data_IF_164993936736
#
_entry.id   IF_164993936736
#
_cell.length_a   1.000
_cell.length_b   1.000
_cell.length_c   1.000
_cell.angle_alpha   90.00
_cell.angle_beta   90.00
_cell.angle_gamma   90.00
#
_symmetry.space_group_name_H-M   'P 1'
#
loop_
_entity.id
_entity.type
_entity.pdbx_description
1 polymer ?
#
# COMPACT_ATOMS: atom_id res chain seq x y z
N UNK A 1 12.12 -2.10 -14.22
CA UNK A 1 11.27 -3.41 -14.51
C UNK A 1 10.42 -3.69 -14.20
N UNK A 2 10.10 -3.15 -12.29
CA UNK A 2 8.59 -3.35 -12.02
C UNK A 2 7.90 -2.55 -12.42
N UNK A 3 7.69 -1.72 -13.25
CA UNK A 3 6.30 -0.83 -14.31
C UNK A 3 5.56 -2.48 -15.22
N UNK A 4 6.37 -2.46 -15.76
CA UNK A 4 6.88 -3.45 -17.17
C UNK A 4 6.75 -5.18 -16.92
N UNK A 5 6.98 -5.42 -15.93
CA UNK A 5 7.48 -7.15 -15.79
C UNK A 5 7.08 -7.60 -13.93
N UNK A 6 7.28 -6.55 -13.13
CA UNK A 6 7.15 -7.31 -11.72
C UNK A 6 5.71 -8.08 -11.68
N UNK A 7 4.50 -7.50 -12.53
CA UNK A 7 3.56 -7.72 -12.65
C UNK A 7 3.44 -9.66 -12.49
N UNK A 8 4.02 -10.15 -13.58
CA UNK A 8 4.17 -11.19 -14.48
C UNK A 8 4.89 -11.71 -13.20
N UNK A 9 5.84 -11.58 -12.47
CA UNK A 9 6.67 -12.14 -11.50
C UNK A 9 5.78 -12.43 -9.97
N UNK A 10 4.98 -11.53 -9.83
CA UNK A 10 3.89 -11.49 -8.46
C UNK A 10 2.99 -12.57 -8.62
N UNK A 11 2.16 -12.54 -10.46
CA UNK A 11 1.14 -13.15 -10.38
C UNK A 11 1.75 -14.87 -10.17
N UNK A 12 3.18 -15.19 -10.66
CA UNK A 12 3.36 -16.53 -10.58
C UNK A 12 3.72 -17.29 -9.26
N UNK A 13 3.89 -16.07 -8.42
CA UNK A 13 4.42 -15.89 -6.80
C UNK A 13 3.23 -16.05 -6.20
N UNK A 14 2.33 -15.78 -5.93
CA UNK A 14 1.15 -15.43 -5.84
C UNK A 14 -0.18 -16.72 -5.97
N UNK A 15 -0.03 -17.04 -7.20
CA UNK A 15 -1.34 -17.98 -7.68
C UNK A 15 -1.90 -19.35 -7.12
N UNK A 16 -0.50 -19.93 -6.21
CA UNK A 16 -0.72 -20.99 -4.97
C UNK A 16 -1.51 -20.99 -3.97
N UNK A 17 -1.41 -19.21 -3.74
CA UNK A 17 -1.63 -18.91 -2.07
C UNK A 17 -3.00 -18.46 -1.90
N UNK A 18 -3.67 -18.50 -1.27
CA UNK A 18 -5.46 -18.58 -0.44
C UNK A 18 -5.84 -17.35 0.24
N UNK A 19 -4.27 -16.74 0.53
CA UNK A 19 -4.47 -15.49 1.86
C UNK A 19 -5.08 -14.71 1.04
N UNK A 20 -4.69 -12.86 1.31
CA UNK A 20 -5.10 -12.02 0.40
C UNK A 20 -4.36 -11.81 -0.35
N UNK A 21 -4.61 -11.06 -1.41
CA UNK A 21 -3.61 -11.01 -3.26
C UNK A 21 -2.64 -10.04 -2.80
N UNK A 22 -1.95 -10.52 -3.51
CA UNK A 22 -0.61 -9.77 -3.35
C UNK A 22 -0.49 -8.82 -4.83
N UNK A 23 0.47 -7.93 -4.72
CA UNK A 23 0.82 -6.95 -6.05
C UNK A 23 2.30 -6.76 -5.90
N UNK A 24 2.59 -5.91 -7.23
CA UNK A 24 3.60 -5.61 -6.95
C UNK A 24 4.80 -4.67 -5.65
N UNK A 25 5.74 -4.99 -5.36
CA UNK A 25 6.80 -3.79 -4.32
C UNK A 25 6.43 -2.62 -4.63
N UNK A 26 6.95 -2.53 -6.31
CA UNK A 26 7.53 -1.33 -6.65
C UNK A 26 8.81 -1.11 -6.15
N UNK A 27 9.46 0.16 -6.81
CA UNK A 27 10.70 0.73 -6.57
C UNK A 27 11.03 1.36 -5.07
N UNK A 28 9.78 1.69 -4.45
CA UNK A 28 9.97 3.08 -3.58
C UNK A 28 9.65 1.97 -1.94
N UNK A 29 9.86 0.35 -2.29
CA UNK A 29 10.22 0.24 -0.38
C UNK A 29 11.55 0.57 0.20
N UNK A 30 11.28 0.80 1.40
CA UNK A 30 12.68 1.71 2.35
C UNK A 30 12.30 0.27 3.52
N UNK A 31 13.66 -0.58 3.85
CA UNK A 31 12.97 -1.31 5.53
C UNK A 31 13.30 -0.14 6.17
N UNK A 32 13.06 -0.36 8.13
CA UNK A 32 13.35 0.24 9.06
C UNK A 32 12.56 1.58 9.08
N UNK A 33 11.09 1.47 8.48
CA UNK A 33 10.55 2.37 8.95
C UNK A 33 9.95 2.44 10.23
N UNK A 34 9.80 3.40 11.48
CA UNK A 34 9.47 3.45 12.31
C UNK A 34 8.33 2.26 13.37
N UNK A 35 8.80 1.82 14.18
CA UNK A 35 7.75 1.28 15.12
C UNK A 35 6.58 1.69 15.38
N UNK A 36 5.24 1.30 15.34
CA UNK A 36 3.70 1.98 15.69
C UNK A 36 3.26 1.25 16.35
N UNK A 37 2.43 2.02 17.45
CA UNK A 37 1.22 1.17 17.29
C UNK A 37 -0.08 0.70 17.05
N UNK A 38 -0.34 -0.65 17.16
CA UNK A 38 -1.99 -1.39 16.24
C UNK A 38 -2.74 -0.18 15.99
N UNK A 39 -2.98 1.06 17.23
CA UNK A 39 -3.55 2.24 17.00
C UNK A 39 -2.98 3.14 16.60
N UNK A 40 -2.84 3.96 15.53
CA UNK A 40 -1.71 4.86 15.08
C UNK A 40 -1.71 6.25 14.33
N UNK A 41 -0.92 6.98 14.25
CA UNK A 41 -0.93 7.86 13.18
C UNK A 41 0.06 8.16 12.37
N UNK A 42 0.19 7.05 10.81
CA UNK A 42 1.63 7.76 10.31
C UNK A 42 2.44 9.33 10.42
N UNK A 43 3.40 9.26 10.32
CA UNK A 43 4.74 10.27 10.59
C UNK A 43 3.90 10.79 8.85
N UNK A 44 3.48 12.28 9.50
CA UNK A 44 2.98 13.22 7.92
C UNK A 44 3.61 14.50 8.89
N UNK A 45 3.88 15.68 7.35
CA UNK A 45 3.99 17.11 7.55
C UNK A 45 2.78 17.80 8.13
N UNK A 46 2.60 19.11 8.73
CA UNK A 46 1.70 19.48 8.61
C UNK A 46 0.74 19.92 7.77
N UNK A 47 1.70 19.94 6.80
CA UNK A 47 0.91 20.14 4.99
C UNK A 47 0.17 19.10 4.80
N UNK A 48 0.18 17.89 5.10
CA UNK A 48 -0.78 16.44 4.79
C UNK A 48 -1.43 16.50 5.68
N UNK A 49 -1.60 17.10 7.20
CA UNK A 49 -2.40 17.13 7.95
C UNK A 49 -3.36 17.60 7.57
N UNK A 50 -3.43 18.69 6.53
CA UNK A 50 -4.59 19.50 5.81
C UNK A 50 -5.20 18.74 5.39
N UNK A 51 -5.29 17.57 4.71
CA UNK A 51 -5.75 17.12 3.67
C UNK A 51 -6.66 15.96 4.85
N UNK A 52 -8.10 15.32 4.15
CA UNK A 52 -9.03 14.39 4.32
C UNK A 52 -8.13 13.81 5.05
N UNK A 53 -8.45 12.88 6.59
CA UNK A 53 -7.54 12.05 7.06
C UNK A 53 -8.31 10.16 6.13
N UNK A 54 -7.56 9.66 6.44
CA UNK A 54 -8.31 8.28 6.14
C UNK A 54 -6.99 7.11 7.50
N UNK A 55 -8.70 7.00 7.45
CA UNK A 55 -8.47 5.42 8.69
C UNK A 55 -9.39 4.14 7.66
N UNK A 56 -7.66 3.49 7.69
CA UNK A 56 -7.86 1.95 7.20
C UNK A 56 -7.72 1.69 8.67
N UNK A 57 -9.02 0.22 8.70
CA UNK A 57 -8.20 -0.52 10.09
C UNK A 57 -8.83 -2.06 9.80
N UNK A 58 -8.75 -3.00 10.40
CA UNK A 58 -8.76 -4.35 10.03
C UNK A 58 -8.15 -5.59 11.50
N UNK A 59 -8.10 -6.67 10.68
CA UNK A 59 -7.07 -7.60 11.62
C UNK A 59 -6.51 -7.90 10.64
N UNK A 60 -5.31 -8.76 11.47
CA UNK A 60 -4.73 -9.85 10.21
C UNK A 60 -5.08 -10.55 11.19
N UNK A 61 -4.87 -11.99 9.77
CA UNK A 61 -5.40 -13.69 10.34
C UNK A 61 -4.73 -14.50 9.64
N UNK A 62 -4.65 -15.72 10.10
CA UNK A 62 -4.22 -16.72 9.40
C UNK A 62 -5.97 -16.86 8.47
N UNK A 63 -5.86 -18.54 7.52
CA UNK A 63 -6.63 -18.62 6.66
C UNK A 63 -8.10 -19.37 7.33
N UNK A 64 -7.76 -19.64 8.47
CA UNK A 64 -8.87 -20.40 9.47
C UNK A 64 -9.54 -19.25 9.81
N UNK A 65 -9.30 -17.59 10.04
CA UNK A 65 -9.54 -16.66 10.48
C UNK A 65 -9.50 -16.13 11.95
N UNK A 66 -7.90 -17.00 12.54
CA UNK A 66 -7.75 -16.72 13.78
C UNK A 66 -6.53 -15.45 13.50
N UNK A 67 -7.10 -14.40 14.65
CA UNK A 67 -6.24 -13.60 14.18
C UNK A 67 -4.80 -13.19 15.03
N UNK A 68 -3.68 -12.79 14.27
CA UNK A 68 -2.79 -13.00 14.43
C UNK A 68 -2.17 -12.04 15.24
N UNK A 69 -1.81 -12.38 16.86
CA UNK A 69 -1.33 -11.13 18.10
C UNK A 69 0.29 -10.93 17.23
N UNK A 70 0.61 -9.30 17.80
CA UNK A 70 2.06 -9.45 17.03
C UNK A 70 2.55 -9.14 15.32
N UNK A 71 2.00 -9.81 14.82
CA UNK A 71 1.77 -9.99 13.34
C UNK A 71 1.76 -8.15 12.89
N UNK A 72 3.03 -7.67 11.79
CA UNK A 72 3.63 -6.54 11.27
C UNK A 72 2.82 -5.98 10.06
N UNK A 73 2.28 -4.86 10.20
CA UNK A 73 2.22 -4.06 8.60
C UNK A 73 2.90 -3.03 8.37
N UNK A 74 3.75 -3.10 7.39
CA UNK A 74 4.95 -1.98 7.01
C UNK A 74 3.93 -1.19 5.87
N UNK A 75 3.71 -0.16 6.11
CA UNK A 75 3.03 0.66 5.36
C UNK A 75 4.01 1.92 4.89
N UNK A 76 3.73 2.20 3.40
CA UNK A 76 4.29 3.17 2.94
C UNK A 76 3.16 3.75 1.64
N UNK A 77 3.26 5.20 1.49
CA UNK A 77 2.71 5.51 0.00
C UNK A 77 3.05 7.15 -0.43
N UNK A 78 2.66 7.53 -1.24
CA UNK A 78 3.09 8.67 -1.54
C UNK A 78 2.36 10.08 -0.67
N UNK A 79 2.61 11.21 -1.28
CA UNK A 79 1.93 12.09 -0.41
C UNK A 79 0.74 12.55 -1.44
N UNK A 80 0.12 13.97 -1.21
CA UNK A 80 -0.75 14.70 -2.31
C UNK A 80 -0.11 15.04 -3.49
N UNK A 81 0.99 15.21 -3.24
CA UNK A 81 1.88 15.85 -4.73
C UNK A 81 2.68 14.51 -5.59
N UNK A 82 2.03 13.45 -4.83
CA UNK A 82 2.76 12.14 -5.93
C UNK A 82 4.47 11.48 -5.57
N UNK A 83 4.46 12.66 -4.33
CA UNK A 83 6.26 12.20 -3.65
C UNK A 83 6.04 11.00 -2.61
N UNK A 84 7.18 10.54 -2.80
CA UNK A 84 8.21 9.30 -2.03
C UNK A 84 8.99 10.15 -1.01
N UNK A 85 8.81 9.96 0.38
CA UNK A 85 9.97 9.79 0.84
C UNK A 85 11.04 9.53 0.75
N UNK A 86 12.47 9.82 1.43
CA UNK A 86 13.58 9.27 0.55
C UNK A 86 13.75 9.39 -0.96
N UNK A 87 13.10 9.49 -2.21
CA UNK A 87 13.07 9.65 -3.39
C UNK A 87 12.55 11.20 -3.28
N UNK A 88 12.13 11.91 -2.47
CA UNK A 88 12.14 13.61 -2.49
C UNK A 88 12.67 13.95 -1.16
N UNK A 89 14.05 14.79 -1.88
CA UNK A 89 15.03 15.62 -0.92
C UNK A 89 14.02 16.38 0.21
N UNK A 90 12.98 17.36 -0.17
CA UNK A 90 12.35 18.04 0.68
C UNK A 90 11.21 17.27 1.93
N UNK A 91 11.26 15.96 1.86
CA UNK A 91 10.30 15.25 2.70
C UNK A 91 11.28 14.80 3.83
N UNK A 92 10.60 14.55 5.06
CA UNK A 92 10.91 13.93 5.72
C UNK A 92 11.17 12.33 5.60
N UNK A 93 12.44 12.06 6.31
CA UNK A 93 12.89 10.37 5.75
C UNK A 93 11.82 9.54 6.11
N UNK A 94 10.89 9.71 6.88
CA UNK A 94 10.02 8.52 6.90
C UNK A 94 8.32 9.46 6.92
N UNK A 95 8.24 9.95 5.94
CA UNK A 95 6.68 10.37 6.09
C UNK A 95 6.39 9.95 5.09
N UNK A 96 5.07 9.38 5.57
CA UNK A 96 4.34 8.91 5.00
C UNK A 96 4.46 7.12 5.36
N UNK A 97 5.29 6.77 6.19
CA UNK A 97 6.04 5.57 6.31
C UNK A 97 5.93 4.92 7.76
N UNK A 98 6.00 3.71 7.91
CA UNK A 98 5.62 3.23 9.47
C UNK A 98 5.34 1.72 9.51
N UNK A 99 5.80 1.08 10.83
CA UNK A 99 5.42 -0.38 10.56
C UNK A 99 4.90 -0.76 12.11
N UNK A 100 3.46 -1.01 11.56
CA UNK A 100 2.46 -1.19 12.66
C UNK A 100 2.62 -2.64 13.16
N UNK A 101 2.79 -2.47 14.64
CA UNK A 101 2.32 -3.88 15.10
C UNK A 101 0.73 -3.99 15.76
N UNK A 102 0.20 -5.16 14.95
CA UNK A 102 -1.21 -5.57 15.81
C UNK A 102 -1.19 -5.70 17.15
N UNK A 103 -2.38 -5.58 17.78
CA UNK A 103 -2.75 -5.93 18.95
C UNK A 103 -2.66 -7.54 19.11
N UNK A 104 -3.31 -8.08 20.10
CA UNK A 104 -3.79 -8.96 20.77
C UNK A 104 -4.50 -9.59 19.69
N UNK A 105 -5.22 -9.38 19.33
CA UNK A 105 -6.44 -9.90 18.59
C UNK A 105 -6.16 -9.84 17.16
N UNK A 106 -4.87 -9.39 16.76
CA UNK A 106 -4.79 -9.31 14.98
C UNK A 106 -5.00 -7.73 15.29
N UNK A 107 -5.61 -7.07 15.30
CA UNK A 107 -6.47 -5.50 14.69
C UNK A 107 -5.20 -4.62 14.86
N UNK A 108 -5.75 -3.79 14.08
CA UNK A 108 -4.74 -2.16 13.60
C UNK A 108 -5.94 -1.09 13.45
N UNK A 109 -5.71 -0.11 13.40
CA UNK A 109 -6.21 0.96 12.82
C UNK A 109 -5.17 2.25 12.69
N UNK A 110 -4.86 2.51 11.55
CA UNK A 110 -4.02 3.67 10.85
C UNK A 110 -4.84 4.40 10.09
N UNK A 111 -4.21 5.95 10.64
CA UNK A 111 -4.71 7.39 10.22
C UNK A 111 -3.73 7.29 9.11
N UNK A 112 -4.10 8.05 8.22
CA UNK A 112 -2.90 8.60 7.20
C UNK A 112 -3.91 9.71 6.27
N UNK A 113 -3.28 9.92 5.26
CA UNK A 113 -4.18 10.75 4.16
C UNK A 113 -4.18 9.55 2.87
N UNK A 114 -5.22 9.84 2.31
CA UNK A 114 -5.31 9.17 1.09
C UNK A 114 -4.00 9.89 -0.25
N UNK A 115 -3.57 9.15 -0.64
CA UNK A 115 -2.51 9.33 -1.53
C UNK A 115 -2.86 9.78 -2.96
N UNK A 116 -2.27 11.18 -3.89
CA UNK A 116 -2.45 10.81 -5.17
C UNK A 116 -2.04 10.01 -6.42
N UNK A 117 -2.69 9.77 -7.21
CA UNK A 117 -2.21 9.28 -8.30
C UNK A 117 -0.95 9.40 -8.46
N UNK A 118 -0.18 8.26 -8.39
CA UNK A 118 1.42 8.62 -9.23
C UNK A 118 1.84 8.46 -10.62
N UNK A 119 2.74 9.97 -10.91
CA UNK A 119 3.25 10.41 -12.44
C UNK A 119 4.57 9.27 -12.27
N UNK A 120 5.03 8.16 -13.17
CA UNK A 120 6.35 8.04 -13.65
C UNK A 120 7.35 8.80 -13.86
N UNK A 121 8.30 9.16 -13.51
CA UNK A 121 9.21 10.61 -14.00
C UNK A 121 9.75 10.33 -15.64
N UNK A 122 8.89 11.44 -15.99
CA UNK A 122 8.83 11.18 -17.70
C UNK A 122 10.05 11.65 -17.94
N UNK A 123 11.16 12.07 -17.73
CA UNK A 123 12.48 12.92 -18.25
C UNK A 123 13.53 11.85 -18.35
N UNK A 124 13.47 10.74 -17.56
CA UNK A 124 14.30 9.34 -17.42
C UNK A 124 13.90 8.66 -18.69
N UNK A 125 14.52 7.35 -19.38
CA UNK A 125 14.66 6.82 -20.17
C UNK A 125 13.12 5.74 -19.97
N UNK A 126 12.53 5.52 -18.77
CA UNK A 126 11.46 4.91 -19.04
C UNK A 126 10.09 5.44 -19.64
N UNK A 127 10.03 7.30 -19.03
CA UNK A 127 9.48 8.21 -19.80
C UNK A 127 9.53 8.21 -21.19
N UNK A 128 10.52 8.35 -21.80
CA UNK A 128 11.07 8.49 -22.86
C UNK A 128 10.04 7.06 -23.97
N UNK A 129 10.04 6.38 -23.55
CA UNK A 129 9.72 4.55 -23.54
C UNK A 129 8.16 5.03 -23.92
N UNK A 130 7.51 5.44 -22.28
CA UNK A 130 6.15 5.52 -22.60
C UNK A 130 5.89 6.67 -23.67
N UNK A 131 6.25 7.91 -23.53
CA UNK A 131 6.10 9.02 -24.53
C UNK A 131 6.48 8.27 -26.15
N UNK A 132 6.87 7.34 -25.82
CA UNK A 132 7.39 6.78 -27.87
C UNK A 132 6.09 5.79 -28.14
N UNK A 133 5.75 5.25 -26.89
CA UNK A 133 4.66 4.00 -27.02
C UNK A 133 3.73 4.68 -27.19
N UNK A 134 3.24 6.21 -26.89
CA UNK A 134 1.97 6.43 -27.09
C UNK A 134 1.14 5.99 -25.55
N UNK A 135 1.68 5.70 -24.69
CA UNK A 135 1.43 5.30 -23.42
C UNK A 135 1.23 6.12 -22.17
N UNK A 136 -0.07 6.02 -21.47
CA UNK A 136 0.15 7.35 -20.11
C UNK A 136 0.88 6.74 -19.07
N UNK A 137 1.76 8.07 -18.46
CA UNK A 137 2.79 7.67 -17.15
C UNK A 137 1.87 7.13 -16.01
N UNK A 138 1.17 7.13 -16.03
CA UNK A 138 0.37 6.97 -14.59
C UNK A 138 0.40 5.78 -13.91
N UNK A 139 -0.42 5.73 -12.64
CA UNK A 139 -0.65 4.53 -11.62
C UNK A 139 -1.96 5.60 -11.14
N UNK A 140 -2.82 4.97 -10.41
CA UNK A 140 -3.54 5.63 -9.71
C UNK A 140 -3.23 5.18 -8.33
N UNK A 141 -3.94 6.13 -7.09
CA UNK A 141 -3.89 6.37 -6.17
C UNK A 141 -3.49 4.88 -5.17
N UNK A 142 -2.54 4.85 -4.49
CA UNK A 142 -2.30 3.52 -3.67
C UNK A 142 -1.69 3.70 -2.27
N UNK A 143 -2.19 2.20 -1.49
CA UNK A 143 -1.45 2.20 -0.65
C UNK A 143 -0.19 0.68 -0.75
N UNK A 144 1.13 1.18 -0.77
CA UNK A 144 1.71 -0.16 -0.08
C UNK A 144 1.70 -0.87 0.85
N UNK A 145 1.59 -2.06 1.27
CA UNK A 145 1.66 -3.15 2.43
C UNK A 145 2.56 -3.93 2.01
N UNK A 146 3.31 -4.08 3.46
CA UNK A 146 4.31 -5.43 3.49
C UNK A 146 3.37 -5.71 5.03
N UNK A 147 3.01 -7.14 5.22
CA UNK A 147 2.23 -8.10 6.24
C UNK A 147 2.94 -8.99 6.28
N UNK A 148 3.25 -9.42 7.35
CA UNK A 148 3.71 -10.02 8.41
C UNK A 148 3.86 -10.33 9.53
N UNK A 149 3.63 -11.96 9.72
CA UNK A 149 3.83 -12.53 10.90
C UNK A 149 4.60 -14.18 11.41
N UNK A 150 5.18 -14.21 12.52
CA UNK A 150 5.98 -15.93 12.43
C UNK A 150 5.05 -17.05 12.28
N UNK A 151 6.12 -17.95 11.54
CA UNK A 151 5.44 -18.67 10.90
C UNK A 151 4.21 -18.63 9.90
N UNK A 152 4.08 -17.48 9.14
CA UNK A 152 3.62 -17.45 8.12
C UNK A 152 3.95 -16.75 6.73
N UNK A 153 4.08 -16.92 5.92
CA UNK A 153 3.77 -16.28 4.28
C UNK A 153 4.15 -14.98 4.54
N UNK A 154 4.84 -13.96 4.15
CA UNK A 154 4.37 -12.17 4.20
C UNK A 154 3.96 -12.13 2.99
N UNK A 155 2.97 -11.55 2.89
CA UNK A 155 2.43 -11.02 1.80
C UNK A 155 2.93 -8.97 1.36
N UNK A 156 3.16 -8.78 0.37
CA UNK A 156 3.78 -7.68 -0.77
C UNK A 156 2.30 -7.62 -1.13
N UNK A 157 1.78 -6.57 -0.96
CA UNK A 157 0.29 -6.14 -1.85
C UNK A 157 0.09 -4.57 -1.57
N UNK A 158 -1.04 -4.32 -2.37
CA UNK A 158 -1.23 -2.99 -2.90
C UNK A 158 -2.61 -2.91 -2.59
N UNK A 159 -2.91 -1.78 -1.92
CA UNK A 159 -4.65 -1.32 -2.18
C UNK A 159 -5.03 -0.07 -2.79
N UNK A 160 -6.32 -0.25 -3.61
CA UNK A 160 -6.30 0.98 -4.11
C UNK A 160 -7.31 1.51 -4.46
N UNK A 161 -8.23 2.96 -4.43
CA UNK A 161 -9.52 3.43 -3.96
C UNK A 161 -10.57 3.37 -5.70
N UNK A 162 -11.64 2.76 -4.95
CA UNK A 162 -12.57 2.71 -6.66
C UNK A 162 -13.08 4.00 -7.13
N UNK A 163 -13.07 3.49 -8.50
CA UNK A 163 -13.29 4.78 -8.79
C UNK A 163 -12.24 6.05 -9.10
N UNK A 164 -11.34 5.84 -8.54
CA UNK A 164 -10.13 6.65 -8.83
C UNK A 164 -9.84 6.56 -10.20
N UNK A 165 -8.80 7.69 -10.30
CA UNK A 165 -8.05 7.91 -11.81
C UNK A 165 -6.66 7.00 -12.17
N UNK A 166 -6.97 6.42 -13.72
CA UNK A 166 -6.15 4.63 -13.75
C UNK A 166 -6.21 3.80 -13.02
N UNK A 167 -7.40 3.42 -12.13
CA UNK A 167 -7.49 2.40 -11.87
C UNK A 167 -7.64 1.46 -13.30
N UNK A 168 -8.27 1.34 -13.71
CA UNK A 168 -8.73 0.47 -15.15
C UNK A 168 -7.79 0.29 -16.06
N UNK A 169 -6.89 1.48 -15.98
CA UNK A 169 -5.61 1.66 -17.22
C UNK A 169 -3.97 1.95 -16.09
N UNK A 170 -3.62 0.80 -15.17
CA UNK A 170 -2.72 1.59 -14.47
C UNK A 170 -1.41 0.96 -15.58
N UNK A 171 -0.47 1.60 -15.50
CA UNK A 171 0.72 1.89 -16.81
C UNK A 171 1.49 0.47 -15.95
N UNK A 172 1.78 -0.01 -14.93
CA UNK A 172 1.86 -0.81 -14.32
C UNK A 172 1.27 -2.37 -14.22
N UNK A 173 0.14 -2.49 -14.63
CA UNK A 173 -0.83 -3.58 -14.50
C UNK A 173 -0.78 -4.32 -13.30
N UNK A 174 -0.71 -3.25 -12.10
CA UNK A 174 -1.00 -3.92 -10.68
C UNK A 174 -2.03 -3.79 -9.93
N UNK A 175 -3.03 -3.61 -10.76
CA UNK A 175 -4.53 -3.55 -10.07
C UNK A 175 -5.28 -4.48 -9.82
N UNK A 176 -5.65 -5.12 -9.23
CA UNK A 176 -6.53 -6.43 -8.87
C UNK A 176 -7.92 -5.87 -8.33
N UNK A 177 -9.01 -6.54 -8.54
CA UNK A 177 -10.90 -6.04 -7.99
C UNK A 177 -10.79 -6.37 -6.42
N UNK A 178 -10.21 -7.44 -6.06
CA UNK A 178 -9.98 -8.01 -4.68
C UNK A 178 -9.36 -6.55 -4.08
N UNK A 179 -8.45 -5.69 -4.61
CA UNK A 179 -7.30 -4.72 -3.90
C UNK A 179 -8.19 -2.97 -3.97
N UNK A 180 -9.56 -3.38 -4.72
CA UNK A 180 -9.92 -1.76 -4.33
C UNK A 180 -10.53 -1.84 -2.97
N UNK A 181 -10.09 -0.24 -2.18
CA UNK A 181 -11.08 -0.01 -1.27
C UNK A 181 -12.25 1.28 -1.96
N UNK A 182 -13.47 0.86 -0.91
CA UNK A 182 -14.18 2.09 -0.80
C UNK A 182 -14.45 2.75 0.46
N UNK A 183 -13.88 3.57 0.83
CA UNK A 183 -14.32 4.29 1.77
C UNK A 183 -15.52 5.20 2.22
N UNK A 184 -16.25 4.75 3.30
CA UNK A 184 -16.96 5.68 3.70
C UNK A 184 -17.01 7.22 4.49
N UNK A 185 -17.32 8.41 4.25
CA UNK A 185 -17.18 9.24 4.78
C UNK A 185 -17.87 9.15 6.13
N UNK A 186 -17.26 9.54 7.29
CA UNK A 186 -17.77 9.29 8.76
C UNK A 186 -18.38 10.56 9.47
N UNK A 187 -19.15 10.83 10.57
CA UNK A 187 -19.42 12.11 10.97
C UNK A 187 -18.07 13.26 11.01
N UNK A 188 -17.27 12.62 11.05
CA UNK A 188 -16.10 13.85 11.68
C UNK A 188 -15.57 14.00 10.38
N UNK A 189 -15.82 14.01 9.22
CA UNK A 189 -15.26 13.75 7.47
C UNK A 189 -14.31 13.14 7.30
N UNK A 190 -14.28 12.26 8.06
CA UNK A 190 -12.54 11.07 7.78
C UNK A 190 -13.33 9.93 6.74
N UNK A 191 -12.32 9.61 5.67
CA UNK A 191 -12.83 8.76 4.69
C UNK A 191 -12.05 7.05 5.98
N UNK A 192 -13.23 6.45 6.37
CA UNK A 192 -12.90 5.83 6.78
C UNK A 192 -13.15 4.13 5.76
N UNK A 193 -12.03 2.85 5.94
CA UNK A 193 -12.24 1.75 5.53
C UNK A 193 -11.81 0.25 5.97
N UNK A 194 -12.49 -0.64 6.01
CA UNK A 194 -12.37 -1.83 6.58
C UNK A 194 -11.17 -2.92 5.96
N UNK A 195 -10.29 -3.54 5.81
CA UNK A 195 -9.79 -4.24 5.02
C UNK A 195 -8.66 -5.49 5.78
N UNK A 196 -9.33 -6.66 5.52
CA UNK A 196 -8.76 -7.60 6.43
C UNK A 196 -7.25 -8.11 5.32
N UNK A 197 -6.57 -8.60 6.16
CA UNK A 197 -5.45 -10.01 5.51
C UNK A 197 -5.35 -10.93 6.48
N UNK A 198 -5.81 -12.12 5.20
CA UNK A 198 -5.37 -13.01 5.35
C UNK A 198 -3.90 -14.02 5.10
N UNK A 199 -3.24 -14.20 5.95
CA UNK A 199 -1.87 -15.02 5.24
C UNK A 199 -1.64 -16.40 5.67
N UNK A 200 -1.16 -16.80 4.78
CA UNK A 200 -1.30 -18.33 4.26
C UNK A 200 0.23 -18.96 5.14
N UNK A 201 0.13 -20.04 5.64
CA UNK A 201 1.33 -20.51 6.12
C UNK A 201 2.41 -20.50 5.37
N UNK A 202 4.16 -20.06 5.97
CA UNK A 202 5.19 -20.67 5.82
C UNK A 202 4.75 -21.58 5.11
N UNK A 203 6.04 -21.77 3.82
CA UNK A 203 6.32 -23.33 3.40
C UNK A 203 7.99 -23.48 3.73
N UNK A 204 7.96 -24.75 4.00
CA UNK A 204 9.30 -24.81 3.99
C UNK A 204 10.02 -25.12 3.06
#
# INVERSE_FOLDING_TARGET
>A
LDVFVEHDIEEVNSRNFKGTKGSIEGPYYVPGAPQLPARCTLPMRDEDRGHPALVLRGQVTDLDGAGLSGATIELWHADDEGYYSQFAPHLPEWNLRGTIVTDSEGRYEITTIQPAPYQIPTDGPTGKFIEAAGWHPWRPAHLHLRVTSPGKRPIITQLYFAGGDWVDDDVATATKPELLLDPVIDDAGRKVVDYDFALDPATD
#
